data_IF_947404663434
#
_entry.id   IF_947404663434
#
_cell.length_a   1.000
_cell.length_b   1.000
_cell.length_c   1.000
_cell.angle_alpha   90.00
_cell.angle_beta   90.00
_cell.angle_gamma   90.00
#
_symmetry.space_group_name_H-M   'P 1'
#
loop_
_entity.id
_entity.type
_entity.pdbx_description
1 polymer ?
#
# COMPACT_ATOMS: atom_id res chain seq x y z
N UNK A 1 -7.91 12.27 -27.68
CA UNK A 1 -9.53 12.54 -27.71
C UNK A 1 -9.34 14.03 -27.40
N UNK A 2 -10.29 14.83 -28.05
CA UNK A 2 -10.52 16.02 -27.96
C UNK A 2 -11.41 16.06 -26.53
N UNK A 3 -10.94 17.22 -25.59
CA UNK A 3 -11.27 17.86 -24.28
C UNK A 3 -12.86 18.68 -25.13
N UNK A 4 -13.60 18.08 -25.20
CA UNK A 4 -15.35 18.47 -24.96
C UNK A 4 -15.12 19.88 -23.35
N UNK A 5 -14.79 21.13 -23.73
CA UNK A 5 -14.85 22.03 -22.74
C UNK A 5 -16.62 22.38 -22.41
N UNK A 6 -16.92 21.70 -21.51
CA UNK A 6 -18.52 21.64 -20.73
C UNK A 6 -18.72 23.43 -20.60
N UNK A 7 -19.37 23.90 -21.33
CA UNK A 7 -19.72 25.51 -21.12
C UNK A 7 -20.65 25.47 -19.59
N UNK A 8 -20.44 26.72 -18.86
CA UNK A 8 -20.72 27.09 -17.63
C UNK A 8 -22.20 26.98 -17.77
N UNK A 9 -22.87 27.07 -18.29
CA UNK A 9 -24.71 26.80 -18.64
C UNK A 9 -25.43 25.89 -18.90
N UNK A 10 -24.15 24.99 -19.59
CA UNK A 10 -24.74 23.37 -19.73
C UNK A 10 -25.17 22.98 -19.12
N UNK A 11 -25.81 21.75 -19.38
CA UNK A 11 -26.63 20.37 -18.16
C UNK A 11 -25.06 19.86 -17.68
N UNK A 12 -25.59 19.17 -16.38
CA UNK A 12 -23.94 19.38 -15.55
C UNK A 12 -23.99 18.26 -16.10
N UNK A 13 -22.73 17.29 -16.45
CA UNK A 13 -22.33 15.99 -17.04
C UNK A 13 -22.67 15.05 -15.78
N UNK A 14 -22.95 15.21 -14.45
CA UNK A 14 -23.10 14.61 -13.11
C UNK A 14 -24.86 13.70 -13.44
N UNK A 15 -25.46 14.28 -14.53
CA UNK A 15 -26.72 13.49 -14.84
C UNK A 15 -27.57 14.43 -13.90
N UNK A 16 -27.25 15.29 -13.16
CA UNK A 16 -28.04 16.04 -12.24
C UNK A 16 -29.41 17.04 -12.73
N UNK A 17 -29.31 17.30 -14.23
CA UNK A 17 -29.96 17.76 -14.76
C UNK A 17 -29.91 19.52 -14.57
N UNK A 18 -29.24 20.28 -13.68
CA UNK A 18 -28.96 21.54 -13.26
C UNK A 18 -27.64 21.87 -14.22
N UNK A 19 -27.55 23.40 -14.05
CA UNK A 19 -26.68 24.13 -14.90
C UNK A 19 -25.35 23.76 -14.28
N UNK A 20 -24.48 23.56 -15.37
CA UNK A 20 -23.00 23.14 -14.98
C UNK A 20 -22.45 24.25 -13.52
N UNK A 21 -22.67 25.08 -13.86
CA UNK A 21 -22.18 26.24 -12.36
C UNK A 21 -22.64 25.93 -10.91
N UNK A 22 -24.27 25.68 -11.41
CA UNK A 22 -25.02 25.34 -9.84
C UNK A 22 -24.69 23.85 -9.40
N UNK A 23 -23.98 23.53 -10.04
CA UNK A 23 -23.88 21.88 -10.06
C UNK A 23 -22.48 21.25 -9.72
N UNK A 24 -21.24 21.02 -10.64
CA UNK A 24 -20.38 20.30 -10.39
C UNK A 24 -19.25 21.95 -10.40
N UNK A 25 -19.70 22.57 -11.04
CA UNK A 25 -18.79 23.95 -11.39
C UNK A 25 -17.47 24.52 -10.35
N UNK A 26 -19.14 24.72 -9.21
CA UNK A 26 -18.09 25.37 -7.64
C UNK A 26 -17.05 24.36 -7.35
N UNK A 27 -17.01 22.60 -6.99
CA UNK A 27 -16.24 21.58 -6.61
C UNK A 27 -15.34 21.31 -7.47
N UNK A 28 -15.35 21.65 -8.74
CA UNK A 28 -14.46 21.32 -10.01
C UNK A 28 -13.58 23.14 -10.18
N UNK A 29 -13.82 23.97 -9.64
CA UNK A 29 -13.05 24.97 -9.44
C UNK A 29 -12.25 25.07 -8.29
N UNK A 30 -12.94 24.36 -6.86
CA UNK A 30 -12.20 23.86 -6.02
C UNK A 30 -11.21 22.63 -6.13
N UNK A 31 -11.23 22.15 -6.84
CA UNK A 31 -10.59 20.96 -7.80
C UNK A 31 -9.29 21.18 -8.82
N UNK A 32 -9.36 22.59 -9.71
CA UNK A 32 -8.99 22.94 -10.45
C UNK A 32 -7.57 23.42 -9.78
N UNK A 33 -7.88 24.29 -8.53
CA UNK A 33 -7.23 24.55 -7.72
C UNK A 33 -6.44 23.55 -6.56
N UNK A 34 -6.68 21.94 -6.86
CA UNK A 34 -6.08 21.35 -5.81
C UNK A 34 -5.35 20.20 -7.06
N UNK A 35 -4.30 20.65 -7.30
CA UNK A 35 -3.49 19.11 -7.68
C UNK A 35 -3.71 19.00 -9.27
N UNK A 36 -2.70 19.85 -10.18
CA UNK A 36 -1.95 19.28 -11.62
C UNK A 36 -0.73 18.34 -11.55
N UNK A 37 -0.82 17.17 -10.91
CA UNK A 37 0.28 16.21 -10.85
C UNK A 37 0.24 15.94 -12.05
N UNK A 38 1.74 15.72 -12.29
CA UNK A 38 3.19 15.07 -11.84
C UNK A 38 4.01 16.01 -11.34
N UNK A 39 3.93 17.19 -11.36
CA UNK A 39 5.26 18.31 -11.56
C UNK A 39 4.95 18.59 -9.33
N UNK A 40 4.32 18.79 -9.09
CA UNK A 40 3.55 19.05 -7.33
C UNK A 40 3.73 18.25 -6.57
N UNK A 41 3.75 17.02 -6.67
CA UNK A 41 4.07 15.67 -5.68
C UNK A 41 5.82 15.56 -5.17
N UNK A 42 6.38 16.03 -6.18
CA UNK A 42 7.52 16.01 -6.12
C UNK A 42 7.94 16.86 -5.39
N UNK A 43 7.50 18.60 -5.44
CA UNK A 43 7.58 19.39 -5.02
C UNK A 43 7.31 19.05 -3.23
N UNK A 44 6.33 18.30 -2.95
CA UNK A 44 5.91 17.89 -1.77
C UNK A 44 7.27 17.07 -0.71
N UNK A 45 7.84 16.56 -1.84
CA UNK A 45 8.58 15.54 -0.92
C UNK A 45 9.69 16.16 -0.51
N UNK A 46 10.38 17.23 -1.64
CA UNK A 46 11.64 17.92 -0.89
C UNK A 46 11.09 18.96 0.11
N UNK A 47 9.81 19.12 0.18
CA UNK A 47 9.38 20.30 1.48
C UNK A 47 9.07 18.86 2.61
N UNK A 48 8.13 18.06 2.89
CA UNK A 48 8.48 16.76 3.67
C UNK A 48 9.96 16.45 3.98
N UNK A 49 11.00 16.44 3.20
CA UNK A 49 12.26 16.68 3.95
C UNK A 49 12.99 17.74 4.71
N UNK A 50 12.50 18.88 4.49
CA UNK A 50 12.72 19.88 4.80
C UNK A 50 11.67 20.03 6.44
N UNK A 51 10.84 19.66 6.55
CA UNK A 51 9.97 19.86 7.31
C UNK A 51 10.25 18.67 8.51
N UNK A 52 10.52 17.54 8.10
CA UNK A 52 10.05 16.50 9.31
C UNK A 52 11.68 16.25 9.82
N UNK A 53 12.60 15.98 9.25
CA UNK A 53 13.94 15.58 8.83
C UNK A 53 14.99 16.73 9.91
N UNK A 54 16.41 16.59 10.39
CA UNK A 54 17.33 17.50 10.45
C UNK A 54 18.23 16.33 10.36
N UNK A 55 19.30 16.92 9.42
CA UNK A 55 20.48 16.48 8.96
C UNK A 55 21.81 16.59 9.37
N UNK A 56 22.59 15.23 10.21
CA UNK A 56 23.51 15.51 10.73
C UNK A 56 24.91 16.51 9.72
N UNK A 57 24.55 16.11 8.07
CA UNK A 57 25.72 16.40 7.38
C UNK A 57 24.87 16.39 6.09
N UNK A 58 25.39 17.26 5.35
CA UNK A 58 24.84 17.95 4.45
C UNK A 58 25.04 16.66 3.17
N UNK A 59 25.91 15.99 2.92
CA UNK A 59 25.93 14.88 2.18
C UNK A 59 24.66 14.09 2.44
N UNK A 60 24.30 13.77 3.66
CA UNK A 60 23.11 12.48 3.95
C UNK A 60 21.96 13.43 3.55
N UNK A 61 21.65 14.49 3.70
CA UNK A 61 20.32 15.29 2.80
C UNK A 61 20.55 15.20 1.43
N UNK A 62 21.94 15.53 0.42
CA UNK A 62 22.43 15.24 -0.51
C UNK A 62 21.58 14.44 -1.19
N UNK A 63 21.97 12.92 -0.27
CA UNK A 63 21.31 11.58 -0.93
C UNK A 63 19.96 11.26 -0.41
N UNK A 64 19.22 12.10 0.18
CA UNK A 64 17.60 11.57 0.52
C UNK A 64 17.12 12.91 -0.90
N UNK A 65 17.29 14.08 -1.16
CA UNK A 65 17.36 14.18 -2.53
C UNK A 65 17.51 13.65 -3.66
N UNK A 66 18.47 13.06 -3.62
CA UNK A 66 18.84 12.26 -4.89
C UNK A 66 17.72 10.90 -4.92
N UNK A 67 17.43 10.36 -3.56
CA UNK A 67 16.41 9.21 -3.89
C UNK A 67 15.19 9.66 -4.03
N UNK A 68 14.44 11.30 -3.83
CA UNK A 68 13.81 11.66 -4.39
C UNK A 68 13.64 12.06 -5.89
N UNK A 69 14.75 12.52 -6.00
CA UNK A 69 14.59 12.00 -8.27
C UNK A 69 15.13 10.47 -8.16
N UNK A 70 15.66 9.72 -8.19
CA UNK A 70 15.67 9.12 -8.83
C UNK A 70 14.34 7.74 -8.63
N UNK A 71 13.59 7.72 -7.40
CA UNK A 71 12.55 7.27 -7.05
C UNK A 71 11.03 7.51 -7.82
N UNK A 72 11.47 9.09 -8.04
CA UNK A 72 10.38 9.63 -8.82
C UNK A 72 10.06 9.62 -10.04
N UNK A 73 9.74 9.11 -10.85
CA UNK A 73 8.05 9.64 -10.65
C UNK A 73 7.62 7.68 -10.49
N UNK A 74 8.66 6.85 -10.53
CA UNK A 74 8.02 5.58 -10.54
C UNK A 74 7.57 4.57 -9.21
N UNK A 75 8.24 5.22 -8.01
CA UNK A 75 7.47 4.91 -6.63
C UNK A 75 6.66 5.98 -6.14
N UNK A 76 5.26 5.82 -5.18
CA UNK A 76 4.58 7.03 -4.85
C UNK A 76 5.25 7.73 -3.77
N UNK A 77 4.55 8.85 -3.46
CA UNK A 77 5.19 9.87 -2.85
C UNK A 77 5.56 9.17 -1.25
N UNK A 78 4.54 8.49 -0.89
CA UNK A 78 4.25 8.12 0.44
C UNK A 78 5.54 7.25 1.02
N UNK A 79 6.24 6.32 -0.30
CA UNK A 79 6.90 5.39 -0.60
C UNK A 79 8.72 5.84 -0.42
N UNK A 80 8.67 7.09 -0.70
CA UNK A 80 9.56 8.25 -1.02
C UNK A 80 9.85 8.74 0.21
N UNK A 81 8.99 9.14 0.57
CA UNK A 81 8.76 9.81 2.08
C UNK A 81 9.26 8.89 3.00
N UNK A 82 8.89 7.73 3.11
CA UNK A 82 9.59 6.69 3.66
C UNK A 82 11.09 6.35 4.01
N UNK A 83 11.52 6.13 1.89
CA UNK A 83 12.65 6.10 2.15
C UNK A 83 13.92 7.31 2.94
N UNK A 84 13.10 8.19 2.49
CA UNK A 84 14.00 9.00 3.00
C UNK A 84 13.37 9.35 5.16
N UNK A 85 12.78 8.93 5.70
CA UNK A 85 12.49 8.11 6.74
C UNK A 85 13.75 7.34 7.00
N UNK A 86 13.84 6.34 6.40
CA UNK A 86 14.42 4.89 6.73
C UNK A 86 16.00 5.62 6.65
N UNK A 87 16.40 6.99 5.85
CA UNK A 87 17.61 7.32 4.94
C UNK A 87 18.05 8.02 6.35
N UNK A 88 16.89 9.21 6.77
CA UNK A 88 17.80 9.98 8.01
C UNK A 88 17.83 8.93 9.66
N UNK A 89 16.92 8.79 9.61
CA UNK A 89 17.07 7.76 10.60
C UNK A 89 18.52 6.64 11.25
N UNK A 90 18.99 5.81 9.93
CA UNK A 90 19.98 5.48 9.37
C UNK A 90 21.48 6.34 9.24
N UNK A 91 21.61 7.34 8.77
CA UNK A 91 22.44 8.60 8.80
C UNK A 91 22.85 9.07 10.10
N UNK A 92 21.75 9.48 10.48
CA UNK A 92 21.98 10.50 11.60
C UNK A 92 22.89 9.29 12.79
N UNK A 93 22.03 8.25 12.88
CA UNK A 93 22.74 6.80 14.23
C UNK A 93 23.69 6.58 13.98
N UNK A 94 23.90 5.95 12.73
CA UNK A 94 25.25 5.02 12.36
C UNK A 94 26.48 5.66 11.73
N UNK A 95 26.02 7.23 11.27
CA UNK A 95 26.55 8.38 10.65
C UNK A 95 27.59 7.34 9.31
N UNK A 96 27.25 6.79 8.75
CA UNK A 96 28.08 5.97 7.51
C UNK A 96 29.21 6.76 6.57
N UNK A 97 30.09 5.89 5.81
CA UNK A 97 30.71 6.66 5.26
C UNK A 97 30.80 6.52 3.89
N UNK A 98 30.10 7.64 3.78
CA UNK A 98 29.77 7.60 1.81
C UNK A 98 30.56 7.92 0.97
N UNK A 99 31.35 7.46 -0.18
CA UNK A 99 32.42 7.49 -0.64
C UNK A 99 31.58 7.74 -2.23
N UNK A 100 30.53 7.22 -2.53
CA UNK A 100 29.66 7.66 -3.86
C UNK A 100 28.67 7.66 -3.24
N UNK A 101 27.55 8.55 -3.27
CA UNK A 101 26.39 8.46 -3.11
C UNK A 101 25.29 7.73 -3.55
N UNK A 102 24.95 6.95 -4.75
CA UNK A 102 24.18 6.37 -5.59
C UNK A 102 24.63 4.83 -5.10
N UNK A 103 25.42 4.43 -3.86
CA UNK A 103 25.62 3.15 -3.47
C UNK A 103 24.64 3.27 -2.36
N UNK A 104 24.15 4.27 -1.61
CA UNK A 104 23.95 4.50 -0.53
C UNK A 104 22.22 4.54 -1.15
N UNK A 105 21.77 5.36 -2.41
CA UNK A 105 20.58 5.63 -3.00
C UNK A 105 20.23 4.17 -3.08
N UNK A 106 21.02 3.10 -4.19
CA UNK A 106 20.26 2.06 -4.32
C UNK A 106 20.25 0.93 -3.34
N UNK A 107 21.11 1.36 -1.99
CA UNK A 107 20.61 0.35 -1.01
C UNK A 107 19.67 0.64 -0.59
N UNK A 108 19.27 1.87 -0.12
CA UNK A 108 17.98 2.49 0.35
C UNK A 108 16.60 1.94 -0.57
N UNK A 109 16.79 2.37 -1.72
CA UNK A 109 15.59 1.58 -2.39
C UNK A 109 15.37 0.49 -2.41
N UNK A 110 16.24 -0.60 -2.72
CA UNK A 110 16.31 -1.73 -2.03
C UNK A 110 15.62 -2.11 -0.86
N UNK A 111 15.90 -1.70 0.42
CA UNK A 111 15.75 -2.03 1.58
C UNK A 111 14.29 -1.53 1.61
N UNK A 112 14.03 -0.34 1.14
CA UNK A 112 12.28 0.14 1.10
C UNK A 112 11.32 -0.76 0.09
N UNK A 113 12.15 -1.27 -1.00
CA UNK A 113 11.46 -2.29 -1.94
C UNK A 113 11.00 -4.13 -0.68
N UNK A 114 12.55 -4.10 -0.30
CA UNK A 114 12.02 -5.27 0.53
C UNK A 114 11.21 -4.97 1.47
N UNK A 115 11.11 -4.16 2.02
CA UNK A 115 10.18 -4.20 3.55
C UNK A 115 8.65 -3.73 2.97
N UNK A 116 8.31 -3.58 1.92
CA UNK A 116 6.98 -3.08 1.29
C UNK A 116 6.82 -4.08 0.47
N UNK A 117 6.96 -5.53 0.07
CA UNK A 117 7.38 -6.14 -1.05
C UNK A 117 6.74 -5.55 -2.86
N UNK A 118 7.82 -4.84 -2.62
CA UNK A 118 8.13 -4.41 -4.50
C UNK A 118 8.75 -4.92 -5.35
N UNK A 119 7.86 -5.37 -6.13
CA UNK A 119 8.93 -6.46 -7.34
C UNK A 119 9.77 -5.82 -7.89
N UNK A 120 11.04 -5.60 -7.13
CA UNK A 120 12.38 -4.60 -7.48
C UNK A 120 13.77 -5.76 -6.95
N UNK A 121 14.59 -5.51 -7.70
CA UNK A 121 15.29 -6.60 -8.05
C UNK A 121 17.34 -5.74 -7.64
N UNK A 122 17.85 -6.32 -6.90
CA UNK A 122 19.13 -5.67 -7.13
C UNK A 122 20.07 -5.46 -8.12
N UNK A 123 19.49 -6.30 -8.88
CA UNK A 123 20.62 -6.50 -10.48
C UNK A 123 19.29 -5.38 -11.10
N UNK A 124 18.32 -4.82 -11.46
CA UNK A 124 17.76 -3.66 -11.95
C UNK A 124 18.38 -2.47 -11.12
N UNK A 125 18.36 -2.11 -9.85
CA UNK A 125 19.32 -1.16 -9.06
C UNK A 125 20.50 -1.38 -9.38
N UNK A 126 21.55 -2.37 -9.50
CA UNK A 126 23.46 -2.06 -10.11
C UNK A 126 23.31 -1.54 -11.56
N UNK A 127 21.83 -1.64 -12.15
CA UNK A 127 22.20 -1.02 -13.47
C UNK A 127 21.28 0.60 -13.22
N UNK A 128 20.64 0.91 -12.83
CA UNK A 128 20.07 1.85 -12.27
C UNK A 128 21.20 3.00 -12.16
N UNK A 129 21.60 2.38 -10.69
CA UNK A 129 22.73 3.46 -9.94
C UNK A 129 24.21 3.31 -10.35
N UNK A 130 24.45 2.46 -11.51
CA UNK A 130 25.88 2.58 -11.62
C UNK A 130 26.79 1.37 -10.74
N UNK A 131 25.96 1.08 -9.75
CA UNK A 131 27.04 0.32 -8.64
C UNK A 131 26.80 -1.25 -8.63
N UNK A 132 27.57 -2.16 -8.30
CA UNK A 132 27.32 -3.23 -8.04
C UNK A 132 26.70 -4.03 -7.31
N UNK A 133 25.90 -5.08 -7.62
CA UNK A 133 25.28 -6.03 -6.71
C UNK A 133 25.90 -6.05 -5.58
N UNK A 134 26.76 -6.51 -5.27
CA UNK A 134 27.54 -6.94 -4.14
C UNK A 134 27.71 -5.80 -3.36
N UNK A 135 27.72 -4.56 -3.70
CA UNK A 135 27.91 -2.81 -3.22
C UNK A 135 26.58 -3.04 -2.45
N UNK A 136 25.67 -2.68 -3.42
CA UNK A 136 23.98 -2.85 -3.05
C UNK A 136 23.51 -3.91 -1.95
N UNK A 137 24.01 -5.21 -1.73
CA UNK A 137 23.53 -5.88 -1.09
C UNK A 137 24.36 -5.82 0.57
N UNK A 138 25.60 -5.50 0.02
CA UNK A 138 26.45 -4.77 1.39
C UNK A 138 26.15 -3.59 2.18
N UNK A 139 25.64 -2.91 1.26
CA UNK A 139 24.78 -1.41 1.64
C UNK A 139 23.48 -1.80 2.73
N UNK A 140 22.85 -2.32 2.24
CA UNK A 140 21.55 -2.70 2.44
C UNK A 140 21.50 -3.85 3.26
N UNK A 141 22.88 -4.56 4.03
CA UNK A 141 22.95 -5.15 5.18
C UNK A 141 23.09 -4.60 6.33
N UNK A 142 24.22 -3.71 6.03
CA UNK A 142 24.32 -2.32 7.05
C UNK A 142 23.48 -1.52 7.32
N UNK A 143 22.00 -1.47 6.56
CA UNK A 143 21.21 -1.00 6.91
C UNK A 143 20.25 -2.28 7.69
N UNK A 144 19.98 -3.01 7.77
CA UNK A 144 19.39 -4.35 8.05
C UNK A 144 19.45 -4.92 9.24
N UNK A 145 21.08 -4.55 9.37
CA UNK A 145 21.69 -5.31 10.55
C UNK A 145 21.57 -4.37 11.77
N UNK A 146 20.90 -3.26 11.84
CA UNK A 146 20.22 -2.09 12.61
C UNK A 146 18.46 -2.35 13.08
N UNK A 147 18.63 -3.62 14.03
CA UNK A 147 17.57 -3.92 14.69
C UNK A 147 16.65 -3.09 15.07
N UNK A 148 17.23 -1.71 16.21
CA UNK A 148 16.35 -0.86 16.58
C UNK A 148 15.98 -0.09 15.54
N UNK A 149 16.61 0.12 14.48
CA UNK A 149 16.01 0.93 13.38
C UNK A 149 14.45 0.81 12.64
N UNK A 150 14.31 -0.75 12.76
CA UNK A 150 13.02 -1.18 12.33
C UNK A 150 12.36 -0.90 13.98
N UNK A 151 12.38 -1.50 14.80
CA UNK A 151 12.16 -1.02 16.00
C UNK A 151 11.59 0.65 16.61
N UNK A 152 12.69 1.41 16.33
CA UNK A 152 12.39 2.35 15.82
C UNK A 152 10.86 2.85 14.81
N UNK A 153 11.12 2.83 13.66
CA UNK A 153 10.26 2.96 12.64
C UNK A 153 8.75 2.30 12.95
N UNK A 154 8.60 0.98 13.47
CA UNK A 154 7.90 0.63 13.16
C UNK A 154 7.04 0.35 14.99
N UNK A 155 7.78 1.16 16.17
CA UNK A 155 7.76 1.23 17.46
C UNK A 155 6.64 -0.74 18.02
N UNK A 156 7.40 -1.52 18.76
CA UNK A 156 6.90 -2.27 19.33
C UNK A 156 5.82 -2.18 20.17
N UNK A 157 4.62 -2.44 20.25
CA UNK A 157 3.48 -3.34 21.12
C UNK A 157 3.79 -4.05 22.27
N UNK A 158 4.59 -3.58 23.32
CA UNK A 158 4.95 -3.89 24.90
C UNK A 158 3.46 -4.14 25.35
N UNK A 159 2.43 -4.28 24.62
CA UNK A 159 0.92 -4.80 25.48
C UNK A 159 0.28 -5.77 24.36
N UNK A 160 0.33 -6.90 24.82
CA UNK A 160 -1.03 -7.66 24.13
C UNK A 160 -2.14 -7.35 23.17
N UNK A 161 -2.13 -6.65 21.86
CA UNK A 161 -3.05 -6.92 20.55
C UNK A 161 -2.61 -6.64 19.60
N UNK A 162 -3.06 -6.82 18.44
CA UNK A 162 -2.23 -6.33 17.05
C UNK A 162 -2.72 -4.99 16.79
N UNK A 163 -1.82 -4.15 15.64
CA UNK A 163 -2.63 -3.03 15.24
C UNK A 163 -1.43 -1.63 15.95
N UNK A 164 -1.81 -0.60 15.14
CA UNK A 164 -0.93 0.35 15.21
C UNK A 164 0.50 1.37 15.58
N UNK A 165 1.29 0.79 14.35
CA UNK A 165 2.16 1.83 13.84
C UNK A 165 2.42 1.03 12.25
N UNK A 166 2.28 1.79 11.28
CA UNK A 166 2.85 1.56 9.83
C UNK A 166 3.72 2.78 9.71
N UNK A 167 4.65 3.03 9.50
CA UNK A 167 5.66 4.40 9.27
C UNK A 167 4.91 4.80 7.81
N UNK A 168 4.17 4.54 6.96
CA UNK A 168 3.29 4.62 6.15
C UNK A 168 2.37 6.18 6.28
N UNK A 169 1.59 5.73 7.37
CA UNK A 169 0.83 6.23 8.17
C UNK A 169 0.99 7.76 8.53
N UNK A 170 2.55 7.42 9.17
CA UNK A 170 2.98 8.55 9.90
C UNK A 170 3.42 9.44 8.58
N UNK A 171 4.10 9.12 7.46
CA UNK A 171 4.15 9.96 6.48
C UNK A 171 3.01 10.21 5.44
N UNK A 172 2.08 9.64 5.71
CA UNK A 172 1.06 10.24 4.70
C UNK A 172 0.15 11.32 6.02
N UNK A 173 0.10 11.39 7.12
CA UNK A 173 -0.55 12.08 7.82
C UNK A 173 0.64 13.37 7.92
N UNK A 174 1.45 13.07 7.53
CA UNK A 174 2.78 14.64 7.09
C UNK A 174 2.30 14.89 5.72
N UNK A 175 2.39 14.38 5.14
CA UNK A 175 1.86 15.27 3.45
C UNK A 175 0.76 15.25 3.08
N UNK A 176 -0.57 15.02 4.11
CA UNK A 176 -1.86 15.33 4.40
C UNK A 176 -1.68 16.58 5.11
N UNK A 177 -0.92 17.13 6.40
CA UNK A 177 -1.11 18.49 6.63
C UNK A 177 -0.09 19.54 5.62
N UNK A 178 0.92 18.77 4.97
CA UNK A 178 1.49 20.05 3.97
C UNK A 178 0.67 20.32 2.80
N UNK A 179 -0.55 19.18 2.31
CA UNK A 179 -1.63 19.27 1.42
C UNK A 179 -2.35 20.10 1.26
N UNK A 180 -2.83 20.35 2.75
CA UNK A 180 -3.48 21.30 3.25
C UNK A 180 -3.36 22.57 3.31
N UNK A 181 -1.95 23.34 3.90
CA UNK A 181 -1.29 23.98 3.90
C UNK A 181 -1.19 25.33 2.73
N UNK A 182 -1.03 24.25 1.24
CA UNK A 182 -0.45 24.68 0.29
C UNK A 182 -2.02 24.84 -0.11
N UNK A 183 -3.27 23.86 -0.09
CA UNK A 183 -4.61 23.90 -0.37
C UNK A 183 -5.17 25.65 -0.84
N UNK A 184 -5.35 25.70 -2.27
CA UNK A 184 -6.19 27.01 -2.29
C UNK A 184 -4.99 28.61 -2.42
N UNK A 185 -3.82 28.22 -2.28
CA UNK A 185 -2.49 28.84 -2.53
C UNK A 185 -2.30 28.84 -4.02
N UNK A 186 -1.88 29.41 -5.01
CA UNK A 186 -1.44 30.09 -5.80
C UNK A 186 0.36 29.98 -5.76
N UNK A 187 1.22 29.62 -6.05
CA UNK A 187 2.43 29.69 -6.26
C UNK A 187 3.03 30.27 -7.91
N UNK A 188 4.08 30.88 -7.98
CA UNK A 188 4.95 31.34 -9.39
C UNK A 188 5.66 30.63 -9.99
N UNK A 189 6.45 29.73 -8.63
CA UNK A 189 7.75 29.15 -8.99
C UNK A 189 7.82 27.67 -7.91
N UNK A 190 8.08 26.95 -7.90
CA UNK A 190 8.79 25.66 -7.06
C UNK A 190 9.51 26.58 -5.60
N UNK A 191 10.18 27.55 -6.11
CA UNK A 191 11.06 28.18 -5.13
C UNK A 191 10.00 29.21 -4.27
N UNK A 192 9.13 29.07 -4.74
CA UNK A 192 7.93 30.25 -3.83
C UNK A 192 7.35 29.41 -3.32
N UNK A 193 7.45 28.09 -3.58
CA UNK A 193 6.31 27.07 -2.42
C UNK A 193 7.60 26.82 -1.98
N UNK A 194 8.70 26.36 -1.50
CA UNK A 194 9.62 26.31 -0.93
C UNK A 194 9.73 27.18 0.31
N UNK A 195 9.85 28.63 -0.68
CA UNK A 195 10.11 30.04 0.76
C UNK A 195 8.64 30.10 1.77
N UNK A 196 7.55 29.70 1.05
CA UNK A 196 6.23 30.04 1.87
C UNK A 196 5.87 28.67 2.65
N UNK A 197 6.37 27.70 2.45
CA UNK A 197 6.69 26.17 3.54
C UNK A 197 7.60 27.00 4.56
N UNK A 198 8.83 27.16 4.26
CA UNK A 198 9.65 27.43 5.32
C UNK A 198 9.40 28.73 6.12
N UNK A 199 9.34 29.51 5.64
CA UNK A 199 8.57 30.89 6.38
C UNK A 199 7.80 30.61 7.45
N UNK A 200 6.39 29.68 7.32
CA UNK A 200 5.71 29.10 8.01
C UNK A 200 5.82 27.94 8.96
N UNK A 201 7.37 27.95 8.67
CA UNK A 201 7.98 26.42 9.56
C UNK A 201 8.93 27.20 10.69
N UNK A 202 9.82 28.09 10.03
CA UNK A 202 10.57 28.57 11.46
C UNK A 202 10.07 29.00 12.61
N UNK A 203 9.99 28.19 13.46
CA UNK A 203 10.56 28.55 15.02
C UNK A 203 9.50 28.57 15.82
N UNK A 204 8.21 29.36 15.24
CA UNK A 204 7.54 30.35 16.83
C UNK A 204 5.99 30.28 15.93
N UNK A 205 5.78 29.17 15.21
CA UNK A 205 4.44 28.61 14.96
C UNK A 205 4.11 26.85 14.64
N UNK A 206 5.14 26.60 15.58
CA UNK A 206 5.08 25.09 16.23
C UNK A 206 4.11 25.30 17.52
N UNK A 207 3.13 26.11 18.07
CA UNK A 207 2.74 26.45 18.99
C UNK A 207 0.97 26.86 18.61
N UNK A 208 1.28 27.06 17.74
CA UNK A 208 -0.67 27.37 16.79
C UNK A 208 -0.60 25.83 16.40
N UNK A 209 -1.66 25.21 17.11
CA UNK A 209 -2.71 24.03 16.85
C UNK A 209 -4.04 25.03 16.48
N UNK A 210 -3.53 25.47 15.32
CA UNK A 210 -4.80 26.45 14.65
C UNK A 210 -5.67 25.32 14.15
N UNK A 211 -6.11 24.66 15.00
CA UNK A 211 -7.68 24.25 14.74
C UNK A 211 -8.03 24.35 13.36
N UNK A 212 -8.06 23.62 12.25
CA UNK A 212 -8.75 23.82 11.29
C UNK A 212 -10.25 23.98 11.78
N UNK A 213 -10.61 24.62 11.18
CA UNK A 213 -12.27 25.00 11.75
C UNK A 213 -13.28 24.01 10.00
N UNK A 214 -12.47 23.47 9.54
CA UNK A 214 -13.38 22.10 8.03
C UNK A 214 -13.10 21.08 8.94
N UNK A 215 -14.79 20.59 9.32
CA UNK A 215 -15.14 19.65 9.77
C UNK A 215 -14.43 18.10 9.13
N UNK A 216 -14.31 18.44 7.50
CA UNK A 216 -13.74 17.51 7.32
C UNK A 216 -11.84 17.32 7.50
N UNK A 217 -11.22 18.03 7.59
CA UNK A 217 -9.66 18.25 8.26
C UNK A 217 -9.92 17.48 10.14
N UNK A 218 -10.75 18.40 10.78
CA UNK A 218 -11.31 17.92 11.83
C UNK A 218 -11.25 16.72 12.33
N UNK A 219 -12.54 16.04 11.43
CA UNK A 219 -12.27 14.66 11.04
C UNK A 219 -11.22 13.50 11.25
N UNK A 220 -10.57 13.91 9.93
CA UNK A 220 -9.18 13.27 9.34
C UNK A 220 -8.01 13.77 10.97
N UNK A 221 -7.77 14.45 11.38
CA UNK A 221 -7.40 14.27 12.47
C UNK A 221 -7.66 13.80 13.68
N UNK A 222 -8.61 13.58 13.85
CA UNK A 222 -9.26 13.09 14.92
C UNK A 222 -8.90 11.25 14.73
N UNK A 223 -8.98 11.14 13.04
CA UNK A 223 -8.85 9.40 12.69
C UNK A 223 -7.31 9.21 12.47
N UNK A 224 -6.34 10.55 12.46
CA UNK A 224 -5.13 10.08 12.59
C UNK A 224 -4.60 10.01 14.41
N UNK A 225 -5.21 10.65 15.26
CA UNK A 225 -4.66 10.23 16.27
C UNK A 225 -5.83 9.06 16.91
N UNK A 226 -7.19 8.06 15.99
CA UNK A 226 -7.14 7.06 16.49
C UNK A 226 -6.73 5.61 16.05
N UNK A 227 -5.93 6.29 15.11
CA UNK A 227 -4.91 5.02 14.94
C UNK A 227 -3.57 4.70 15.50
N UNK A 228 -3.10 6.11 15.96
CA UNK A 228 -2.39 5.95 17.05
C UNK A 228 -2.48 5.31 18.08
N UNK A 229 -4.08 5.61 18.85
CA UNK A 229 -4.09 5.29 19.81
C UNK A 229 -4.24 3.67 20.04
N UNK A 230 -3.56 3.11 21.43
CA UNK A 230 -3.19 1.78 21.90
C UNK A 230 -4.81 1.59 22.09
N UNK A 231 -5.95 2.51 23.07
CA UNK A 231 -7.38 1.98 23.38
C UNK A 231 -7.90 1.78 22.32
N UNK A 232 -8.72 -0.16 22.80
CA UNK A 232 -9.88 0.00 21.52
C UNK A 232 -10.58 0.65 21.66
N UNK A 233 -11.05 1.30 23.02
CA UNK A 233 -12.82 1.77 23.30
C UNK A 233 -12.29 3.25 22.81
N UNK A 234 -10.89 3.97 23.12
CA UNK A 234 -10.69 5.16 23.25
C UNK A 234 -10.84 5.07 21.07
N UNK A 235 -10.06 4.21 20.64
CA UNK A 235 -10.19 4.07 18.61
C UNK A 235 -11.70 4.59 18.43
N UNK A 236 -12.54 3.97 19.03
CA UNK A 236 -13.57 3.73 18.92
C UNK A 236 -14.46 5.09 19.10
N UNK A 237 -14.34 5.66 20.08
CA UNK A 237 -14.51 6.88 20.59
C UNK A 237 -14.36 8.08 19.42
N UNK A 238 -13.23 8.51 19.28
CA UNK A 238 -13.00 9.06 18.44
C UNK A 238 -13.08 8.87 16.65
N UNK A 239 -13.25 7.92 16.38
CA UNK A 239 -13.86 7.41 15.05
C UNK A 239 -15.46 7.72 15.20
N UNK A 240 -16.10 7.60 16.26
CA UNK A 240 -17.53 8.33 16.37
C UNK A 240 -17.45 9.33 16.28
N UNK A 241 -16.60 10.04 16.94
CA UNK A 241 -16.70 11.81 17.31
C UNK A 241 -16.22 12.50 15.35
N UNK A 242 -15.45 11.94 14.82
CA UNK A 242 -15.34 12.03 13.57
C UNK A 242 -16.18 11.72 12.33
N UNK A 243 -17.31 10.45 12.67
CA UNK A 243 -18.44 10.84 12.02
C UNK A 243 -19.18 11.92 12.85
N UNK A 244 -19.46 12.15 13.16
CA UNK A 244 -20.31 13.22 14.49
C UNK A 244 -19.98 14.58 13.13
N UNK A 245 -18.57 14.97 13.23
CA UNK A 245 -18.08 16.07 12.70
C UNK A 245 -18.32 16.03 10.94
N UNK A 246 -18.03 14.79 10.60
CA UNK A 246 -17.97 14.67 9.00
C UNK A 246 -18.48 13.62 8.77
N UNK A 247 -19.91 12.75 8.41
CA UNK A 247 -20.25 11.22 7.96
C UNK A 247 -19.67 11.09 6.96
N UNK A 248 -19.09 11.55 5.94
CA UNK A 248 -18.63 10.95 4.55
C UNK A 248 -16.93 10.77 5.02
N UNK A 249 -16.16 10.22 6.02
CA UNK A 249 -15.03 9.75 6.55
C UNK A 249 -15.07 8.33 6.19
N UNK A 250 -14.39 7.86 5.15
CA UNK A 250 -14.71 6.11 4.94
C UNK A 250 -13.58 5.80 6.19
N UNK A 251 -12.39 6.04 6.86
CA UNK A 251 -11.18 5.56 7.89
C UNK A 251 -11.94 5.60 9.43
N UNK A 252 -13.07 6.44 9.57
CA UNK A 252 -14.10 6.70 10.92
C UNK A 252 -14.56 4.85 10.53
N UNK A 253 -15.45 4.51 9.93
CA UNK A 253 -16.20 3.18 9.36
C UNK A 253 -15.01 1.99 9.59
N UNK A 254 -13.77 2.58 8.89
CA UNK A 254 -12.96 1.23 8.71
C UNK A 254 -12.12 1.19 10.08
N UNK A 255 -12.17 2.06 11.21
CA UNK A 255 -11.62 2.10 12.30
C UNK A 255 -13.10 1.25 13.27
N UNK A 256 -13.86 1.29 13.07
CA UNK A 256 -15.68 0.82 13.27
C UNK A 256 -15.34 -0.69 13.32
N UNK A 257 -14.71 -0.85 11.97
CA UNK A 257 -15.27 -1.99 11.43
C UNK A 257 -13.78 -3.05 11.57
N UNK A 258 -12.81 -2.58 12.10
CA UNK A 258 -11.36 -3.29 12.56
C UNK A 258 -12.22 -3.78 14.24
N UNK A 259 -12.63 -2.93 14.94
CA UNK A 259 -12.93 -2.77 16.11
C UNK A 259 -14.11 -3.73 16.45
N UNK A 260 -14.65 -4.40 15.52
CA UNK A 260 -16.16 -5.01 15.92
C UNK A 260 -15.92 -6.78 15.89
N UNK A 261 -16.30 -7.14 16.93
CA UNK A 261 -16.24 -8.21 17.20
C UNK A 261 -16.63 -9.65 16.23
N UNK A 262 -18.05 -9.18 15.20
CA UNK A 262 -19.20 -9.67 14.70
C UNK A 262 -18.51 -9.69 13.17
N UNK A 263 -18.57 -10.39 12.36
CA UNK A 263 -18.23 -10.30 10.89
C UNK A 263 -19.02 -9.76 10.06
N UNK A 264 -20.56 -9.75 10.42
CA UNK A 264 -21.90 -9.58 9.93
C UNK A 264 -21.57 -7.53 10.36
N UNK A 265 -21.62 -7.09 11.16
CA UNK A 265 -20.96 -5.95 11.96
C UNK A 265 -20.07 -5.35 10.93
N UNK A 266 -18.89 -5.83 10.89
CA UNK A 266 -17.89 -5.66 10.01
C UNK A 266 -17.93 -5.35 9.04
N UNK A 267 -18.84 -6.41 7.82
CA UNK A 267 -19.30 -5.94 6.78
C UNK A 267 -20.06 -4.73 6.24
N UNK A 268 -21.33 -4.45 7.49
CA UNK A 268 -21.79 -3.81 7.12
C UNK A 268 -21.24 -1.83 7.35
N UNK A 269 -20.38 -2.00 8.49
CA UNK A 269 -19.04 -0.57 8.52
C UNK A 269 -18.34 -0.06 7.40
N UNK A 270 -17.56 -1.14 6.89
CA UNK A 270 -16.54 -1.30 5.76
C UNK A 270 -17.31 -1.25 4.94
N UNK A 271 -18.82 -1.49 4.49
CA UNK A 271 -19.29 -0.97 3.57
C UNK A 271 -20.23 0.45 3.53
N UNK A 272 -20.48 0.98 4.99
CA UNK A 272 -20.61 2.09 4.57
C UNK A 272 -19.46 3.01 4.75
N UNK A 273 -18.20 2.84 5.24
CA UNK A 273 -17.32 3.77 4.55
C UNK A 273 -16.82 3.34 3.52
N UNK A 274 -17.16 2.45 2.57
CA UNK A 274 -16.82 2.75 0.92
C UNK A 274 -18.00 3.53 0.49
N UNK A 275 -19.32 3.69 1.16
CA UNK A 275 -20.42 4.12 0.35
C UNK A 275 -19.96 5.89 0.63
N UNK A 276 -19.65 6.07 2.02
CA UNK A 276 -19.12 7.12 1.98
C UNK A 276 -17.66 8.22 1.52
N UNK A 277 -17.04 6.83 1.24
CA UNK A 277 -15.57 7.29 -0.07
C UNK A 277 -16.65 7.68 -1.18
N UNK A 278 -17.28 6.59 -1.34
CA UNK A 278 -18.07 7.19 -2.86
C UNK A 278 -18.57 8.73 -2.87
N UNK A 279 -19.48 9.12 -2.19
CA UNK A 279 -19.99 10.35 -1.95
C UNK A 279 -19.05 11.59 -1.43
N UNK A 280 -17.57 11.34 -1.20
CA UNK A 280 -16.99 12.04 -1.16
C UNK A 280 -16.13 12.40 -2.50
N UNK A 281 -15.71 11.09 -2.88
CA UNK A 281 -14.87 11.55 -3.97
C UNK A 281 -16.13 11.60 -5.22
N UNK A 282 -17.12 11.86 -5.38
CA UNK A 282 -17.71 11.78 -6.20
C UNK A 282 -17.10 11.11 -7.67
N UNK A 283 -18.21 11.01 -8.80
CA UNK A 283 -17.62 10.43 -10.04
C UNK A 283 -16.68 10.47 -10.63
N UNK A 284 -16.57 11.93 -10.78
CA UNK A 284 -15.44 12.68 -11.60
C UNK A 284 -14.29 11.91 -11.13
N UNK A 285 -13.98 11.52 -9.49
CA UNK A 285 -12.68 11.15 -9.16
C UNK A 285 -12.53 9.66 -10.01
N UNK A 286 -13.51 8.84 -10.12
CA UNK A 286 -13.29 7.51 -10.50
C UNK A 286 -12.67 7.41 -11.61
N UNK A 287 -13.27 8.65 -12.59
CA UNK A 287 -12.96 9.10 -14.05
C UNK A 287 -11.34 9.07 -14.21
N UNK A 288 -11.36 10.56 -13.84
CA UNK A 288 -10.08 11.00 -13.83
C UNK A 288 -8.73 10.53 -12.75
N UNK A 289 -8.95 9.95 -11.86
CA UNK A 289 -8.03 9.37 -11.03
C UNK A 289 -7.74 7.53 -10.85
N UNK A 290 -8.87 7.18 -11.67
CA UNK A 290 -8.48 6.07 -12.06
C UNK A 290 -7.16 5.13 -12.79
N UNK A 291 -6.24 3.78 -12.21
CA UNK A 291 -5.45 3.91 -12.53
C UNK A 291 -4.61 4.45 -11.35
N UNK A 292 -4.58 5.24 -10.47
CA UNK A 292 -3.72 6.09 -9.82
C UNK A 292 -4.41 6.47 -8.03
N UNK A 293 -5.49 5.33 -7.69
CA UNK A 293 -6.32 5.37 -5.92
C UNK A 293 -5.48 5.33 -5.04
N UNK A 294 -4.12 4.45 -4.89
CA UNK A 294 -3.56 4.41 -4.53
C UNK A 294 -2.19 5.64 -3.92
N UNK A 295 -1.92 5.88 -4.97
CA UNK A 295 -0.72 7.38 -5.08
C UNK A 295 -1.45 8.84 -4.55
N UNK A 296 -2.48 8.84 -5.00
CA UNK A 296 -3.49 10.12 -4.49
C UNK A 296 -4.01 10.03 -2.74
N UNK A 297 -3.41 10.50 -1.74
CA UNK A 297 -3.97 10.38 -0.48
C UNK A 297 -5.15 10.64 -0.18
N UNK A 298 -6.14 11.76 -0.99
CA UNK A 298 -7.30 11.47 -0.78
C UNK A 298 -8.74 10.35 -0.87
N UNK A 299 -7.98 9.97 -1.81
CA UNK A 299 -9.04 8.61 -2.26
C UNK A 299 -8.73 7.01 -1.23
N UNK A 300 -7.36 7.54 -0.95
CA UNK A 300 -7.12 5.89 0.43
C UNK A 300 -8.07 6.11 1.40
N UNK A 301 -8.44 6.19 1.85
CA UNK A 301 -9.64 6.13 2.86
C UNK A 301 -10.54 5.27 1.73
N UNK A 302 -10.93 5.58 0.94
CA UNK A 302 -11.78 4.93 0.15
C UNK A 302 -11.10 3.13 -0.42
N UNK A 303 -10.37 3.48 -0.92
CA UNK A 303 -9.56 1.65 -1.12
C UNK A 303 -9.34 1.01 0.27
N UNK A 304 -9.38 2.01 1.35
CA UNK A 304 -9.34 0.71 2.45
C UNK A 304 -10.48 0.48 2.90
N UNK A 305 -11.46 0.89 2.76
CA UNK A 305 -12.90 1.06 3.08
C UNK A 305 -13.20 -0.58 1.98
N UNK A 306 -12.76 -0.19 0.65
CA UNK A 306 -13.29 -1.66 -0.34
C UNK A 306 -12.33 -2.70 0.64
N UNK A 307 -11.13 -2.39 0.50
CA UNK A 307 -10.47 -3.95 1.11
C UNK A 307 -11.06 -4.59 2.42
N UNK A 308 -11.27 -4.07 3.29
CA UNK A 308 -11.67 -4.48 4.23
C UNK A 308 -13.31 -4.98 4.02
N UNK A 309 -14.12 -4.25 3.34
CA UNK A 309 -14.88 -4.91 2.42
C UNK A 309 -15.21 -6.38 2.15
N UNK A 310 -14.20 -6.23 0.82
CA UNK A 310 -13.80 -7.29 -0.28
C UNK A 310 -13.55 -8.54 0.79
N UNK A 311 -12.38 -8.18 1.65
CA UNK A 311 -12.08 -9.36 2.86
C UNK A 311 -12.53 -9.91 3.28
N UNK A 312 -14.03 -8.99 4.36
CA UNK A 312 -14.45 -9.30 5.13
C UNK A 312 -15.61 -10.30 4.16
N UNK A 313 -16.05 -9.57 3.06
CA UNK A 313 -17.35 -10.64 2.09
C UNK A 313 -16.28 -12.10 1.41
N UNK A 314 -15.28 -12.38 1.19
CA UNK A 314 -14.23 -13.37 1.15
C UNK A 314 -14.18 -14.46 2.25
N UNK A 315 -14.18 -13.71 3.83
CA UNK A 315 -14.50 -14.62 5.09
C UNK A 315 -15.80 -15.39 4.81
N UNK A 316 -16.70 -14.42 4.89
CA UNK A 316 -17.92 -14.44 4.64
C UNK A 316 -18.39 -15.82 3.78
N UNK A 317 -17.77 -16.14 2.71
CA UNK A 317 -17.77 -16.79 1.34
C UNK A 317 -18.52 -16.22 0.65
N UNK A 318 -18.82 -15.00 0.41
CA UNK A 318 -19.39 -14.32 -0.59
C UNK A 318 -18.55 -14.15 -1.86
N UNK A 319 -17.91 -15.20 -2.47
CA UNK A 319 -16.84 -14.96 -3.34
C UNK A 319 -17.06 -14.37 -4.72
N UNK A 320 -18.31 -14.59 -5.50
CA UNK A 320 -18.62 -13.34 -6.45
C UNK A 320 -18.72 -12.18 -6.26
N UNK A 321 -18.65 -11.64 -4.70
CA UNK A 321 -19.00 -9.94 -4.51
C UNK A 321 -17.69 -10.03 -3.71
N UNK A 322 -17.00 -10.56 -3.32
CA UNK A 322 -15.34 -10.29 -2.86
C UNK A 322 -14.71 -10.13 -4.25
N UNK A 323 -14.96 -10.69 -5.52
CA UNK A 323 -14.30 -11.49 -7.26
C UNK A 323 -14.56 -9.13 -7.18
N UNK A 324 -15.75 -8.82 -7.41
CA UNK A 324 -16.01 -8.04 -7.72
C UNK A 324 -15.49 -6.36 -7.08
N UNK A 325 -15.33 -6.46 -5.81
CA UNK A 325 -14.80 -5.66 -5.16
C UNK A 325 -13.17 -5.46 -5.54
N UNK A 326 -12.36 -6.29 -5.52
CA UNK A 326 -11.11 -6.92 -5.66
C UNK A 326 -10.95 -7.06 -7.06
N UNK A 327 -11.96 -6.74 -7.84
CA UNK A 327 -11.54 -6.80 -9.76
C UNK A 327 -11.75 -5.19 -9.59
N UNK A 328 -12.32 -4.53 -9.19
CA UNK A 328 -12.46 -2.95 -9.17
C UNK A 328 -11.43 -2.25 -8.61
N UNK A 329 -10.36 -3.06 -7.46
CA UNK A 329 -9.46 -2.19 -6.92
C UNK A 329 -8.42 -2.32 -7.68
N UNK A 330 -8.26 -3.13 -8.33
CA UNK A 330 -6.97 -3.77 -9.33
C UNK A 330 -7.37 -2.95 -10.76
N UNK A 331 -9.06 -2.52 -10.68
CA UNK A 331 -9.02 -1.18 -12.17
C UNK A 331 -8.65 0.51 -11.51
N UNK A 332 -8.62 0.72 -10.14
CA UNK A 332 -8.60 1.86 -9.49
C UNK A 332 -6.92 1.98 -8.90
N UNK A 333 -6.24 0.83 -9.02
CA UNK A 333 -4.83 0.51 -8.63
C UNK A 333 -4.39 -0.70 -9.16
N UNK A 334 -3.92 -0.31 -10.71
CA UNK A 334 -3.21 -1.33 -11.67
C UNK A 334 -1.88 -1.96 -10.94
N UNK A 335 -1.24 -0.84 -9.76
CA UNK A 335 -0.03 -1.39 -9.08
C UNK A 335 0.04 -2.54 -8.40
N UNK A 336 -1.64 -2.51 -7.84
CA UNK A 336 -1.69 -3.79 -6.70
C UNK A 336 -0.75 -2.95 -4.98
N UNK A 337 -0.71 -2.25 -4.58
CA UNK A 337 -0.29 -1.84 -3.74
C UNK A 337 -0.29 -2.20 -2.76
N UNK A 338 -2.02 -2.88 -2.57
CA UNK A 338 -2.59 -3.35 -1.46
C UNK A 338 -2.40 -4.91 -1.41
N UNK A 339 -1.82 -5.26 -2.64
CA UNK A 339 -1.78 -6.83 -2.54
C UNK A 339 -3.09 -7.39 -2.84
N UNK A 340 -3.89 -7.34 -3.58
CA UNK A 340 -5.17 -7.78 -3.66
C UNK A 340 -5.35 -8.91 -4.77
N UNK A 341 -4.14 -8.47 -5.46
CA UNK A 341 -4.07 -9.65 -6.59
C UNK A 341 -4.09 -11.23 -6.08
N UNK A 342 -3.73 -10.96 -4.91
CA UNK A 342 -3.28 -12.56 -4.09
C UNK A 342 -4.73 -13.45 -3.73
N UNK A 343 -5.80 -12.40 -3.50
CA UNK A 343 -6.88 -13.09 -3.10
C UNK A 343 -7.65 -13.25 -4.24
N UNK A 344 -7.79 -12.36 -4.83
CA UNK A 344 -8.51 -12.67 -6.48
C UNK A 344 -8.04 -13.65 -7.17
N UNK A 345 -6.87 -14.24 -7.24
CA UNK A 345 -5.94 -15.08 -8.23
C UNK A 345 -6.85 -16.42 -7.46
N UNK A 346 -6.67 -16.52 -5.90
CA UNK A 346 -7.72 -17.93 -5.35
C UNK A 346 -9.07 -17.55 -5.40
N UNK A 347 -9.75 -16.49 -5.34
CA UNK A 347 -10.87 -16.67 -6.23
C UNK A 347 -11.60 -17.08 -7.29
N UNK A 348 -10.78 -16.70 -8.48
CA UNK A 348 -10.57 -16.80 -9.67
C UNK A 348 -10.32 -18.72 -9.94
N UNK A 349 -9.52 -19.42 -8.71
CA UNK A 349 -9.09 -20.26 -9.18
C UNK A 349 -10.46 -21.32 -8.32
N UNK A 350 -10.57 -20.92 -7.12
CA UNK A 350 -11.99 -21.38 -6.71
C UNK A 350 -13.07 -21.70 -7.81
N UNK A 351 -13.51 -20.21 -8.46
CA UNK A 351 -14.70 -20.38 -9.13
C UNK A 351 -14.40 -20.90 -10.47
N UNK A 352 -13.45 -21.14 -10.81
CA UNK A 352 -12.73 -22.10 -12.24
C UNK A 352 -12.71 -20.98 -13.33
N UNK A 353 -12.81 -19.54 -12.86
CA UNK A 353 -12.27 -18.74 -14.13
C UNK A 353 -10.95 -18.70 -14.16
N UNK A 354 -10.94 -19.87 -14.59
CA UNK A 354 -9.31 -20.28 -15.40
C UNK A 354 -8.65 -19.06 -15.82
N UNK A 355 -9.61 -18.81 -17.06
CA UNK A 355 -8.45 -17.73 -18.03
C UNK A 355 -8.74 -16.44 -17.66
N UNK A 356 -9.59 -15.97 -16.56
CA UNK A 356 -9.21 -15.07 -16.07
C UNK A 356 -7.96 -15.30 -14.44
N UNK A 357 -7.93 -16.28 -14.01
CA UNK A 357 -6.79 -16.68 -13.17
C UNK A 357 -5.53 -16.49 -14.54
N UNK A 358 -5.36 -17.03 -15.22
CA UNK A 358 -3.99 -17.37 -16.51
C UNK A 358 -3.86 -15.87 -16.80
N UNK A 359 -4.72 -14.78 -17.10
CA UNK A 359 -4.48 -13.57 -17.30
C UNK A 359 -3.94 -12.56 -16.21
N UNK A 360 -4.41 -12.69 -15.07
CA UNK A 360 -4.03 -12.39 -13.66
C UNK A 360 -2.29 -12.78 -13.44
N UNK A 361 -2.16 -13.91 -14.13
CA UNK A 361 -0.68 -14.56 -13.08
C UNK A 361 0.03 -13.99 -14.55
N UNK A 362 -0.16 -13.47 -15.71
CA UNK A 362 0.66 -13.14 -16.66
C UNK A 362 0.84 -11.65 -16.50
N UNK A 363 -0.35 -11.03 -16.19
CA UNK A 363 -0.03 -9.36 -15.53
C UNK A 363 0.57 -9.06 -14.73
N UNK A 364 0.71 -9.81 -13.46
CA UNK A 364 1.41 -9.81 -12.71
C UNK A 364 2.57 -10.39 -12.48
N UNK A 365 3.97 -11.26 -13.15
CA UNK A 365 4.86 -11.82 -13.45
C UNK A 365 5.78 -11.35 -12.32
N UNK A 366 5.25 -12.18 -11.12
CA UNK A 366 5.95 -12.13 -10.02
C UNK A 366 6.77 -13.68 -9.74
N UNK A 367 7.53 -13.89 -8.82
CA UNK A 367 8.66 -14.80 -8.75
C UNK A 367 8.44 -15.49 -7.30
N UNK A 368 7.20 -15.14 -6.68
CA UNK A 368 6.56 -15.90 -5.10
C UNK A 368 6.28 -16.99 -5.19
N UNK A 369 6.44 -17.58 -3.87
CA UNK A 369 5.71 -19.02 -3.39
C UNK A 369 3.76 -18.38 -3.90
N UNK A 370 3.38 -17.37 -3.92
CA UNK A 370 2.04 -17.64 -3.94
C UNK A 370 1.84 -17.21 -5.29
N UNK A 371 2.44 -17.02 -6.77
CA UNK A 371 2.62 -16.99 -7.45
C UNK A 371 2.80 -18.06 -8.62
N UNK A 372 3.66 -18.77 -7.93
CA UNK A 372 4.42 -20.18 -8.58
C UNK A 372 3.47 -20.98 -7.92
N UNK A 373 3.12 -21.28 -6.85
CA UNK A 373 2.08 -22.28 -6.12
C UNK A 373 0.78 -22.33 -6.81
N UNK A 374 0.49 -21.17 -7.34
CA UNK A 374 -1.00 -20.75 -7.76
C UNK A 374 -1.14 -21.32 -9.20
N UNK A 375 0.12 -20.87 -10.04
CA UNK A 375 0.40 -21.49 -11.28
C UNK A 375 0.53 -23.30 -11.68
N UNK A 376 0.70 -23.81 -10.57
CA UNK A 376 1.01 -25.28 -10.65
C UNK A 376 -0.49 -25.45 -10.21
N UNK A 377 -1.27 -25.25 -9.25
CA UNK A 377 -2.63 -25.45 -8.74
C UNK A 377 -3.52 -25.23 -10.04
N UNK A 378 -3.49 -24.11 -10.94
CA UNK A 378 -4.36 -23.45 -11.81
C UNK A 378 -4.31 -24.54 -13.30
N UNK A 379 -2.80 -25.01 -13.33
CA UNK A 379 -2.60 -25.85 -14.32
C UNK A 379 -2.96 -27.21 -13.97
N UNK A 380 -2.71 -27.91 -12.83
CA UNK A 380 -3.45 -28.92 -12.53
C UNK A 380 -5.15 -28.76 -12.74
N UNK A 381 -5.87 -27.73 -12.04
CA UNK A 381 -7.51 -27.38 -12.25
C UNK A 381 -7.60 -27.80 -13.62
N UNK A 382 -6.95 -26.92 -14.67
CA UNK A 382 -7.12 -27.09 -16.24
C UNK A 382 -6.99 -28.43 -16.70
N UNK A 383 -5.84 -29.51 -16.49
CA UNK A 383 -5.42 -30.14 -17.30
C UNK A 383 -5.21 -32.00 -16.66
N UNK A 384 -5.42 -31.75 -15.35
CA UNK A 384 -4.82 -32.75 -14.48
C UNK A 384 -3.41 -32.86 -14.12
N UNK A 385 -3.27 -34.18 -13.48
CA UNK A 385 -1.50 -34.70 -13.45
C UNK A 385 -1.10 -34.46 -15.19
N UNK A 386 0.02 -33.60 -15.36
CA UNK A 386 0.53 -33.45 -16.74
C UNK A 386 2.11 -33.32 -16.63
N UNK A 387 2.77 -33.55 -17.26
CA UNK A 387 4.97 -33.48 -17.51
C UNK A 387 5.01 -31.53 -17.14
N UNK A 388 4.15 -30.91 -17.67
CA UNK A 388 3.93 -29.07 -17.53
C UNK A 388 4.00 -28.87 -15.89
N UNK A 389 3.54 -30.44 -15.23
CA UNK A 389 3.60 -30.13 -13.35
C UNK A 389 4.79 -30.08 -12.79
N UNK A 390 5.80 -31.12 -13.28
CA UNK A 390 7.05 -31.29 -12.80
C UNK A 390 7.96 -30.30 -12.97
N UNK A 391 7.74 -29.63 -14.33
CA UNK A 391 8.36 -28.01 -14.68
C UNK A 391 7.68 -26.97 -13.65
N UNK A 392 6.70 -27.43 -13.31
CA UNK A 392 5.78 -25.85 -12.57
C UNK A 392 6.18 -26.00 -10.64
N UNK A 393 6.64 -27.25 -10.52
CA UNK A 393 7.12 -27.77 -9.32
C UNK A 393 8.02 -27.10 -8.70
N UNK A 394 8.99 -27.70 -9.93
CA UNK A 394 10.33 -27.54 -9.94
C UNK A 394 10.48 -25.40 -9.84
N UNK A 395 10.07 -25.05 -10.54
CA UNK A 395 10.22 -23.65 -10.24
C UNK A 395 9.53 -23.28 -8.66
N UNK A 396 8.61 -23.64 -8.52
CA UNK A 396 7.94 -22.91 -7.26
C UNK A 396 8.78 -23.76 -6.03
N UNK A 397 9.54 -25.00 -6.28
CA UNK A 397 9.95 -25.29 -5.05
C UNK A 397 11.68 -24.72 -5.23
N UNK A 398 12.46 -24.54 -5.82
CA UNK A 398 13.39 -23.64 -6.17
C UNK A 398 13.36 -22.20 -5.72
N UNK A 399 12.01 -21.46 -5.92
CA UNK A 399 11.76 -20.67 -4.77
C UNK A 399 11.41 -20.43 -3.66
N UNK A 400 10.19 -21.69 -3.08
CA UNK A 400 10.09 -21.54 -1.66
C UNK A 400 9.67 -23.22 -1.63
N UNK A 401 10.75 -23.77 -0.92
CA UNK A 401 10.46 -25.37 -0.47
C UNK A 401 10.00 -25.55 0.77
N UNK A 402 9.50 -24.78 1.40
CA UNK A 402 8.76 -24.82 2.68
C UNK A 402 6.87 -24.96 2.53
N UNK A 403 6.20 -24.71 1.26
CA UNK A 403 5.31 -24.98 1.08
C UNK A 403 4.84 -26.41 1.14
N UNK A 404 5.59 -26.88 0.27
CA UNK A 404 5.09 -28.73 0.80
C UNK A 404 4.84 -29.36 1.54
N UNK A 405 6.41 -28.73 2.88
CA UNK A 405 5.90 -29.42 4.13
C UNK A 405 4.37 -29.15 4.47
N UNK A 406 4.14 -27.98 4.56
CA UNK A 406 2.57 -27.66 5.28
C UNK A 406 1.67 -28.08 4.25
N UNK A 407 1.83 -28.18 2.90
CA UNK A 407 0.34 -28.76 2.17
C UNK A 407 0.47 -29.90 2.26
N UNK A 408 1.41 -30.84 2.66
CA UNK A 408 1.41 -32.40 2.97
C UNK A 408 1.42 -32.66 4.33
N UNK A 409 0.98 -31.32 5.11
CA UNK A 409 0.61 -31.72 7.08
C UNK A 409 2.36 -32.55 7.26
N UNK A 410 3.03 -31.97 7.02
CA UNK A 410 4.63 -32.44 7.45
C UNK A 410 5.12 -31.67 9.02
N UNK A 411 4.62 -30.76 8.78
CA UNK A 411 4.50 -29.21 9.59
C UNK A 411 3.09 -28.51 9.48
N UNK A 412 2.75 -28.08 10.59
CA UNK A 412 1.33 -27.35 11.28
C UNK A 412 1.92 -25.87 11.26
N UNK A 413 0.62 -25.17 10.45
CA UNK A 413 0.42 -23.55 10.70
C UNK A 413 0.86 -23.22 12.03
N UNK A 414 1.31 -22.23 12.45
CA UNK A 414 0.81 -21.60 13.66
C UNK A 414 -0.56 -21.28 14.11
N UNK A 415 -1.03 -20.59 15.22
CA UNK A 415 -2.38 -20.29 15.39
C UNK A 415 -2.77 -18.95 14.84
N UNK A 416 -1.32 -17.93 14.35
CA UNK A 416 -1.56 -16.82 14.39
C UNK A 416 -0.79 -16.88 12.70
N UNK A 417 -1.11 -15.89 11.86
CA UNK A 417 -0.09 -15.63 10.67
C UNK A 417 0.96 -15.13 11.00
N UNK A 418 1.76 -14.63 10.47
CA UNK A 418 2.97 -14.21 10.98
C UNK A 418 2.81 -12.64 10.53
N UNK A 419 3.20 -11.68 11.17
CA UNK A 419 3.51 -10.14 11.20
C UNK A 419 4.60 -9.88 9.62
N UNK A 420 5.44 -10.61 9.61
CA UNK A 420 6.78 -10.20 8.06
C UNK A 420 6.35 -11.26 7.25
N UNK A 421 7.24 -11.63 6.41
CA UNK A 421 7.67 -12.40 5.48
C UNK A 421 8.66 -12.20 4.50
N UNK A 422 9.89 -13.07 4.65
CA UNK A 422 10.91 -12.52 3.87
C UNK A 422 11.03 -13.46 2.03
N UNK A 423 11.07 -13.34 1.31
CA UNK A 423 11.03 -13.66 -0.19
C UNK A 423 12.02 -15.23 0.10
N UNK A 424 11.13 -16.23 -0.10
CA UNK A 424 11.76 -17.51 -0.41
C UNK A 424 11.73 -18.59 1.44
N UNK A 425 11.25 -17.43 2.22
CA UNK A 425 11.35 -17.68 3.07
C UNK A 425 10.29 -18.96 3.78
N UNK A 426 10.06 -19.36 5.33
CA UNK A 426 9.11 -20.06 5.79
C UNK A 426 7.89 -19.24 5.94
N UNK A 427 8.04 -18.11 6.72
CA UNK A 427 7.01 -17.21 6.47
C UNK A 427 5.89 -17.15 5.27
N UNK A 428 6.64 -16.24 4.15
CA UNK A 428 5.94 -16.40 3.17
C UNK A 428 5.10 -18.14 2.47
N UNK A 429 6.19 -18.99 2.66
CA UNK A 429 4.70 -20.43 2.83
C UNK A 429 3.62 -20.71 3.94
N UNK A 430 4.01 -20.40 4.72
CA UNK A 430 2.97 -20.04 5.96
C UNK A 430 1.48 -19.20 5.28
N UNK A 431 1.95 -17.73 4.79
CA UNK A 431 0.72 -16.98 4.27
C UNK A 431 0.38 -17.56 2.78
N UNK A 432 1.02 -18.24 2.27
CA UNK A 432 0.26 -18.89 1.01
C UNK A 432 -0.30 -20.19 1.08
N UNK A 433 -0.04 -21.01 2.27
CA UNK A 433 -1.01 -22.02 2.73
C UNK A 433 -2.01 -21.42 3.60
N UNK A 434 -1.66 -20.69 4.22
CA UNK A 434 -2.89 -20.39 5.07
C UNK A 434 -4.24 -19.73 4.35
N UNK A 435 -3.86 -19.10 3.23
CA UNK A 435 -4.76 -18.65 1.95
C UNK A 435 -5.81 -19.79 1.24
N UNK A 436 -4.83 -20.69 0.79
CA UNK A 436 -4.58 -21.25 -0.01
C UNK A 436 -5.07 -23.13 0.02
N UNK A 437 -5.05 -23.63 1.20
CA UNK A 437 -4.81 -25.01 1.74
C UNK A 437 -6.33 -25.60 1.53
N UNK A 438 -7.65 -24.76 2.04
CA UNK A 438 -8.60 -25.45 1.59
C UNK A 438 -9.04 -25.94 -0.65
N UNK A 439 -8.34 -25.15 -0.88
CA UNK A 439 -8.12 -25.51 -2.90
C UNK A 439 -7.67 -26.21 -2.89
N UNK A 440 -6.00 -26.56 -1.78
CA UNK A 440 -5.37 -28.19 -2.19
C UNK A 440 -6.02 -29.49 -1.65
N UNK A 441 -6.80 -29.14 -0.40
CA UNK A 441 -7.28 -30.25 0.11
C UNK A 441 -8.39 -31.26 -0.50
N UNK A 442 -8.92 -30.56 -1.71
CA UNK A 442 -10.17 -31.03 -2.33
C UNK A 442 -9.43 -32.04 -3.30
N UNK A 443 -7.89 -31.16 -3.75
CA UNK A 443 -7.25 -32.21 -4.59
C UNK A 443 -5.93 -33.11 -4.55
N UNK A 444 -6.91 -34.51 -3.72
CA UNK A 444 -6.53 -35.62 -3.03
C UNK A 444 -5.05 -36.39 -3.82
N UNK A 445 -5.41 -36.45 -5.88
CA UNK A 445 -4.40 -36.95 -6.49
C UNK A 445 -3.80 -35.80 -6.99
N UNK A 446 -3.59 -34.66 -6.35
CA UNK A 446 -2.39 -33.91 -6.81
C UNK A 446 -1.47 -33.80 -5.48
N UNK A 447 -1.89 -34.27 -4.26
CA UNK A 447 -1.51 -34.14 -2.89
C UNK A 447 -0.80 -35.49 -3.15
N UNK A 448 -1.01 -36.05 -3.51
CA UNK A 448 -0.58 -37.75 -3.82
C UNK A 448 0.45 -37.79 -4.70
N UNK A 449 0.20 -37.07 -5.60
CA UNK A 449 1.42 -36.37 -6.53
C UNK A 449 2.91 -36.05 -6.13
N UNK A 450 1.92 -34.99 -5.26
CA UNK A 450 3.29 -34.06 -4.85
C UNK A 450 4.06 -34.90 -3.42
N UNK A 451 3.66 -35.87 -2.81
CA UNK A 451 4.43 -36.77 -1.63
C UNK A 451 5.24 -37.48 -2.83
N UNK A 452 5.01 -38.04 -3.86
CA UNK A 452 5.98 -39.09 -4.63
C UNK A 452 6.80 -37.96 -5.17
N UNK A 453 6.75 -36.96 -5.60
CA UNK A 453 8.02 -36.43 -6.28
C UNK A 453 9.00 -35.96 -5.24
N UNK A 454 8.36 -35.57 -3.76
CA UNK A 454 9.36 -34.71 -2.98
C UNK A 454 9.92 -35.98 -2.19
N UNK A 455 9.60 -37.44 -1.78
CA UNK A 455 10.11 -38.73 -1.52
C UNK A 455 11.55 -38.95 -2.51
N UNK A 456 11.90 -38.20 -3.68
CA UNK A 456 12.55 -39.10 -4.68
C UNK A 456 14.07 -37.82 -4.28
N UNK A 457 13.71 -36.76 -3.59
CA UNK A 457 14.78 -35.83 -3.56
C UNK A 457 15.31 -35.83 -1.83
N UNK A 458 15.49 -37.10 -1.49
CA UNK A 458 15.81 -36.79 0.44
C UNK A 458 16.55 -38.02 0.15
N UNK A 459 17.35 -38.47 -1.10
CA UNK A 459 18.49 -39.20 -0.35
C UNK A 459 19.94 -39.05 -1.23
#
# INVERSE_FOLDING_TARGET
MIHLKVGRNDPCPCGSGKKYKKCCLPQDELRSYSLSAPQDSKALLFLFMEEEFDWDHEQYELIARNIVHSMYPQYEPSVIAFAIQLWNLFANNIRPIVKKTGAMEAAVEYCVAQILDLPVTQSALSEKYGVSVATISKRAQEIFNEEWLFDTIFQENNSQQAHTHTPLLSAERAMYEITNMVKGKEFESTEQLHEFINAHLSGQARQTKNASLDPKEMAQNLLYDAWEEPSASKRVELAIQAIQLYPDSPDAYNILAESSGDLEEAIQFYKQGKEAGERELGLRSFHEDRGHFWGLIHTRPYMRSKEGYANCLLVAGQLELAEKEFAEMLDLNPNDNQGVRYSLLSIYIELNKFEKASRLLETYEENSAYMNYSRLLLAYKKNGLSAKLDHLLDKAVQQNPHVIDFLLGRKKLPGQAPDYYGHGDTNEAIMYVDANYHLWRREGKLLQWLKKHTAVGRR
#
